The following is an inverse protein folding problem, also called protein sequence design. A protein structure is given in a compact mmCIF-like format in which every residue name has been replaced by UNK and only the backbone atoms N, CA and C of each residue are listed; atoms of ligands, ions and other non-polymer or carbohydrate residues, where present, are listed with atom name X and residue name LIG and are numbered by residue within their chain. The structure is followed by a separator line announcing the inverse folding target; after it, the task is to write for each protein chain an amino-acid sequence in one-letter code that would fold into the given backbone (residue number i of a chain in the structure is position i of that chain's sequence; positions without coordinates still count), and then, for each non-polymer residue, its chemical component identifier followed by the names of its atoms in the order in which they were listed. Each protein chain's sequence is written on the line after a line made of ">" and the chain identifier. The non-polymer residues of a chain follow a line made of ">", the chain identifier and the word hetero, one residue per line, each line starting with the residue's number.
data_IF_270424751301
#
_entry.id   IF_270424751301
#
_cell.length_a   1.000
_cell.length_b   1.000
_cell.length_c   1.000
_cell.angle_alpha   90.00
_cell.angle_beta   90.00
_cell.angle_gamma   90.00
#
_symmetry.space_group_name_H-M   'P 1'
#
loop_
_entity.id
_entity.type
_entity.pdbx_description
1 polymer ?
#
# COMPACT_ATOMS: atom_id res chain seq x y z
N UNK A 1 8.34 0.51 -33.37
CA UNK A 1 8.80 2.17 -32.91
C UNK A 1 8.29 1.86 -31.76
N UNK A 2 9.57 1.84 -30.67
CA UNK A 2 9.45 1.37 -29.12
C UNK A 2 9.47 2.93 -28.86
N UNK A 3 8.34 2.94 -27.81
CA UNK A 3 8.30 4.26 -27.13
C UNK A 3 8.88 3.94 -25.84
N UNK A 4 10.20 4.86 -26.34
CA UNK A 4 11.02 5.41 -25.11
C UNK A 4 10.04 6.42 -24.28
N UNK A 5 9.81 6.07 -22.86
CA UNK A 5 8.93 6.15 -21.72
C UNK A 5 10.13 6.95 -20.85
N UNK A 6 9.93 8.48 -21.43
CA UNK A 6 11.04 9.45 -20.37
C UNK A 6 10.33 9.58 -18.96
N UNK A 7 10.48 8.72 -18.25
CA UNK A 7 10.60 9.39 -16.74
C UNK A 7 10.81 10.61 -16.17
N UNK A 8 10.38 11.45 -16.65
CA UNK A 8 9.97 12.75 -15.89
C UNK A 8 10.36 13.11 -14.32
N UNK A 9 11.34 13.73 -13.63
CA UNK A 9 11.31 13.37 -12.47
C UNK A 9 11.01 14.94 -11.99
N UNK A 10 9.48 15.08 -12.10
CA UNK A 10 8.99 16.26 -11.85
C UNK A 10 9.30 16.81 -9.90
N UNK A 11 9.71 17.64 -9.29
CA UNK A 11 8.82 17.81 -7.83
C UNK A 11 7.89 17.49 -7.84
N UNK A 12 7.24 17.74 -6.89
CA UNK A 12 5.72 17.57 -6.40
C UNK A 12 5.75 18.68 -6.59
N UNK A 13 5.86 20.05 -5.69
CA UNK A 13 5.51 21.16 -5.74
C UNK A 13 5.13 21.77 -6.89
N UNK A 14 6.19 21.57 -8.06
CA UNK A 14 5.87 22.01 -9.59
C UNK A 14 4.53 21.02 -10.41
N UNK A 15 3.98 20.11 -9.32
CA UNK A 15 2.69 19.31 -9.72
C UNK A 15 1.92 19.71 -9.36
N UNK A 16 1.82 20.31 -8.19
CA UNK A 16 0.38 20.57 -7.29
C UNK A 16 0.40 22.08 -7.87
N UNK A 17 1.50 23.16 -8.24
CA UNK A 17 0.96 24.48 -9.21
C UNK A 17 0.52 23.74 -10.49
N UNK A 18 0.87 22.96 -11.37
CA UNK A 18 0.64 22.63 -12.77
C UNK A 18 -1.04 21.96 -12.53
N UNK A 19 -1.28 21.05 -11.80
CA UNK A 19 -3.08 21.33 -11.06
C UNK A 19 -3.76 22.41 -10.71
N UNK A 20 -2.97 23.32 -9.69
CA UNK A 20 -3.98 23.94 -9.43
C UNK A 20 -4.45 25.08 -10.54
N UNK A 21 -3.79 25.29 -11.62
CA UNK A 21 -3.90 25.98 -12.77
C UNK A 21 -4.91 24.90 -13.69
N UNK A 22 -5.36 23.97 -13.70
CA UNK A 22 -5.79 23.11 -14.48
C UNK A 22 -7.38 23.98 -14.13
N UNK A 23 -8.46 23.59 -15.52
CA UNK A 23 -9.53 23.74 -15.87
C UNK A 23 -10.63 22.66 -15.08
N UNK A 24 -12.14 23.01 -14.64
CA UNK A 24 -12.15 22.23 -13.85
C UNK A 24 -12.83 21.13 -14.21
N UNK A 25 -13.00 20.87 -15.53
CA UNK A 25 -13.29 19.76 -16.41
C UNK A 25 -12.05 18.61 -16.30
N UNK A 26 -10.56 19.34 -16.58
CA UNK A 26 -9.54 18.37 -16.34
C UNK A 26 -9.60 17.87 -14.96
N UNK A 27 -9.25 18.77 -14.28
CA UNK A 27 -9.44 18.45 -12.12
C UNK A 27 -10.53 17.07 -11.92
N UNK A 28 -11.34 17.20 -12.66
CA UNK A 28 -12.43 16.26 -12.66
C UNK A 28 -11.86 15.21 -13.14
N UNK A 29 -11.29 14.91 -14.28
CA UNK A 29 -10.92 13.74 -14.68
C UNK A 29 -9.39 13.33 -14.10
N UNK A 30 -8.89 14.21 -13.98
CA UNK A 30 -7.48 13.60 -12.84
C UNK A 30 -7.91 13.17 -11.24
N UNK A 31 -9.11 13.75 -10.71
CA UNK A 31 -9.62 13.12 -10.11
C UNK A 31 -9.73 11.88 -10.07
N UNK A 32 -10.95 11.43 -10.95
CA UNK A 32 -11.18 10.29 -11.22
C UNK A 32 -10.22 9.08 -11.42
N UNK A 33 -9.10 9.41 -12.01
CA UNK A 33 -7.81 8.71 -12.36
C UNK A 33 -6.97 8.35 -10.99
N UNK A 34 -6.79 9.23 -9.95
CA UNK A 34 -6.39 9.14 -9.06
C UNK A 34 -7.24 8.34 -7.60
N UNK A 35 -8.87 8.65 -8.43
CA UNK A 35 -8.97 7.71 -7.32
C UNK A 35 -9.40 5.77 -7.89
N UNK A 36 -9.07 6.07 -9.22
CA UNK A 36 -9.41 4.69 -9.54
C UNK A 36 -7.92 4.13 -9.05
N UNK A 37 -6.37 4.77 -8.88
CA UNK A 37 -5.03 4.73 -8.52
C UNK A 37 -5.01 4.20 -7.40
N UNK A 38 -5.42 5.01 -6.14
CA UNK A 38 -5.59 4.65 -5.33
C UNK A 38 -6.75 3.49 -4.70
N UNK A 39 -7.51 3.37 -5.27
CA UNK A 39 -8.48 1.79 -5.62
C UNK A 39 -7.59 1.17 -5.79
N UNK A 40 -7.01 0.67 -6.95
CA UNK A 40 -6.50 -0.41 -7.27
C UNK A 40 -4.95 -0.77 -6.21
N UNK A 41 -4.29 0.25 -5.45
CA UNK A 41 -2.96 0.39 -4.95
C UNK A 41 -3.85 -0.44 -3.40
N UNK A 42 -4.88 0.08 -3.22
CA UNK A 42 -5.84 -0.38 -1.65
C UNK A 42 -5.96 -2.09 -2.18
N UNK A 43 -6.92 -2.29 -3.33
CA UNK A 43 -6.99 -3.50 -3.50
C UNK A 43 -5.64 -4.75 -3.34
N UNK A 44 -4.36 -4.56 -3.85
CA UNK A 44 -3.16 -5.37 -3.82
C UNK A 44 -2.91 -5.08 -2.89
N UNK A 45 -3.43 -4.21 -1.53
CA UNK A 45 -2.59 -4.41 0.08
C UNK A 45 -3.22 -4.85 0.69
N UNK A 46 -4.90 -5.21 -0.03
CA UNK A 46 -5.70 -5.82 1.16
C UNK A 46 -5.53 -7.56 0.41
N UNK A 47 -4.96 -7.50 -0.69
CA UNK A 47 -4.59 -9.17 -1.18
C UNK A 47 -3.22 -9.76 -0.58
N UNK A 48 -2.97 -9.12 0.35
CA UNK A 48 -1.80 -9.80 1.32
C UNK A 48 -2.53 -10.79 1.84
N UNK A 49 -2.48 -11.74 1.28
CA UNK A 49 -2.42 -13.13 1.72
C UNK A 49 -2.79 -13.42 3.58
N UNK A 50 -3.93 -13.52 4.17
CA UNK A 50 -4.14 -13.39 5.29
C UNK A 50 -2.62 -14.70 5.91
N UNK A 51 -2.13 -14.30 6.93
CA UNK A 51 -1.05 -14.98 7.66
C UNK A 51 -1.43 -16.19 7.35
N UNK A 52 -1.37 -17.11 7.11
CA UNK A 52 -1.44 -18.20 6.99
C UNK A 52 -1.19 -19.24 8.54
N UNK A 53 -1.90 -19.33 9.64
CA UNK A 53 -2.19 -19.75 11.07
C UNK A 53 -1.88 -21.09 10.73
N UNK A 54 -1.86 -21.59 9.55
CA UNK A 54 -2.26 -23.81 9.64
C UNK A 54 -3.54 -23.80 10.23
N UNK A 55 -3.56 -24.96 10.41
CA UNK A 55 -5.12 -25.83 9.87
C UNK A 55 -5.63 -25.70 11.85
N UNK A 56 -4.92 -25.01 12.76
CA UNK A 56 -4.81 -24.84 13.96
C UNK A 56 -5.24 -23.51 14.08
N UNK A 57 -5.61 -22.84 13.40
CA UNK A 57 -5.44 -21.68 13.28
C UNK A 57 -4.94 -19.82 14.40
N UNK A 58 -5.15 -19.15 14.34
CA UNK A 58 -4.30 -17.66 15.32
C UNK A 58 -4.78 -18.21 17.02
N UNK A 59 -3.32 -18.43 17.37
CA UNK A 59 -3.30 -19.41 18.86
C UNK A 59 -4.48 -18.35 20.01
N UNK A 60 -5.42 -18.70 20.25
CA UNK A 60 -6.36 -18.06 21.49
C UNK A 60 -5.28 -17.54 22.17
N UNK A 61 -6.09 -16.17 22.58
CA UNK A 61 -5.50 -15.90 23.71
C UNK A 61 -3.70 -15.55 24.53
N UNK A 62 -2.89 -14.91 23.11
CA UNK A 62 -1.89 -14.57 22.79
C UNK A 62 -1.55 -13.50 22.20
N UNK A 63 -1.34 -12.67 21.92
CA UNK A 63 -0.88 -11.34 21.54
C UNK A 63 -0.43 -11.03 20.44
N UNK A 64 -0.41 -11.42 19.13
CA UNK A 64 0.63 -11.35 18.28
C UNK A 64 1.77 -9.82 17.89
N UNK A 65 2.43 -9.75 17.49
CA UNK A 65 3.19 -8.79 17.17
C UNK A 65 3.90 -8.72 16.10
N UNK A 66 3.54 -7.57 15.19
CA UNK A 66 4.94 -7.47 13.74
C UNK A 66 6.27 -7.47 14.38
N UNK A 67 6.99 -8.06 14.30
CA UNK A 67 8.62 -8.22 14.02
C UNK A 67 9.29 -7.21 13.21
N UNK A 68 9.69 -6.37 12.12
CA UNK A 68 10.00 -6.29 10.58
C UNK A 68 11.51 -7.11 10.66
N UNK A 69 11.86 -7.91 9.18
CA UNK A 69 12.57 -9.19 9.11
C UNK A 69 12.59 -10.01 9.73
N UNK A 70 11.38 -10.33 10.51
CA UNK A 70 10.85 -11.94 11.19
C UNK A 70 9.64 -12.08 10.77
N UNK A 71 8.56 -11.05 10.36
CA UNK A 71 7.20 -11.35 10.39
C UNK A 71 6.32 -11.43 11.58
N UNK A 72 4.98 -11.63 11.61
CA UNK A 72 3.94 -11.67 12.42
C UNK A 72 4.26 -12.77 14.14
N UNK A 73 4.83 -12.40 14.55
CA UNK A 73 5.29 -13.44 15.97
C UNK A 73 4.12 -13.25 17.07
N UNK A 74 3.91 -14.89 17.78
CA UNK A 74 2.95 -14.32 19.05
C UNK A 74 3.95 -14.57 19.95
N UNK A 75 3.47 -13.09 20.84
CA UNK A 75 4.17 -12.82 22.26
C UNK A 75 3.99 -13.66 23.53
N UNK A 76 4.71 -14.23 23.93
CA UNK A 76 4.19 -15.32 24.93
C UNK A 76 4.44 -16.74 24.67
N UNK A 77 4.78 -16.92 23.51
CA UNK A 77 5.44 -18.56 23.40
C UNK A 77 6.46 -18.73 23.51
N UNK A 78 6.95 -20.46 24.47
CA UNK A 78 7.80 -21.07 24.45
C UNK A 78 8.86 -20.64 23.76
N UNK A 79 8.93 -19.96 22.76
CA UNK A 79 10.02 -19.39 21.88
C UNK A 79 10.35 -18.19 21.56
N UNK A 80 8.98 -17.21 21.88
CA UNK A 80 9.20 -15.85 22.21
C UNK A 80 10.69 -15.39 22.33
N UNK A 81 11.15 -14.54 21.63
CA UNK A 81 12.70 -13.70 22.71
C UNK A 81 11.62 -13.15 23.09
N UNK A 82 13.19 -12.96 24.20
CA UNK A 82 12.33 -11.95 25.38
C UNK A 82 13.19 -10.72 24.88
#
# INVERSE_FOLDING_TARGET
>A
MTQETVKLQIPFESLINAIANLPLKEKQLLWQKLDEEINKTEANLVEQDPYNWGSQGQPEGKPVKYIPGVGLTVVGGKDAPI
#
